data_IF_581281623665
#
_entry.id   IF_581281623665
#
_cell.length_a   1.000
_cell.length_b   1.000
_cell.length_c   1.000
_cell.angle_alpha   90.00
_cell.angle_beta   90.00
_cell.angle_gamma   90.00
#
_symmetry.space_group_name_H-M   'P 1'
#
loop_
_entity.id
_entity.type
_entity.pdbx_description
1 polymer ?
#
# COMPACT_ATOMS: atom_id res chain seq x y z
N UNK A 1 -8.38 5.65 -33.66
CA UNK A 1 -7.37 4.44 -33.28
C UNK A 1 -7.40 3.13 -33.85
N UNK A 2 -6.49 2.68 -34.89
CA UNK A 2 -6.74 1.08 -35.02
C UNK A 2 -5.72 0.68 -34.01
N UNK A 3 -5.90 -0.58 -33.69
CA UNK A 3 -5.21 -1.57 -33.87
C UNK A 3 -5.96 -3.31 -33.22
N UNK A 4 -6.05 -4.26 -34.61
CA UNK A 4 -5.73 -5.58 -34.37
C UNK A 4 -6.28 -6.38 -32.84
N UNK A 5 -7.02 -6.85 -32.56
CA UNK A 5 -6.97 -8.33 -31.83
C UNK A 5 -6.91 -9.13 -32.67
N UNK A 6 -5.85 -10.14 -32.10
CA UNK A 6 -5.29 -11.68 -33.40
C UNK A 6 -5.52 -12.38 -32.14
N UNK A 7 -6.60 -12.84 -32.65
CA UNK A 7 -7.02 -14.08 -31.60
C UNK A 7 -5.46 -15.51 -31.64
N UNK A 8 -5.49 -15.96 -30.60
CA UNK A 8 -4.12 -17.07 -30.89
C UNK A 8 -4.58 -18.44 -31.00
N UNK A 9 -4.26 -19.36 -31.56
CA UNK A 9 -4.29 -20.61 -32.03
C UNK A 9 -3.19 -21.62 -31.07
N UNK A 10 -3.72 -22.57 -30.09
CA UNK A 10 -2.57 -23.20 -29.48
C UNK A 10 -1.92 -23.97 -30.46
N UNK A 11 -0.36 -24.70 -30.24
CA UNK A 11 0.19 -24.70 -31.54
C UNK A 11 -0.02 -26.60 -30.95
N UNK A 12 0.09 -27.65 -32.16
CA UNK A 12 0.26 -29.08 -32.18
C UNK A 12 2.47 -29.07 -32.01
N UNK A 13 2.87 -30.28 -31.71
CA UNK A 13 4.22 -30.85 -31.04
C UNK A 13 4.33 -31.10 -32.79
N UNK A 14 5.70 -30.61 -33.24
CA UNK A 14 6.04 -30.94 -34.21
C UNK A 14 7.46 -32.04 -33.83
N UNK A 15 7.18 -33.01 -35.32
CA UNK A 15 8.64 -33.54 -34.78
C UNK A 15 9.84 -33.28 -35.19
N UNK A 16 10.77 -32.41 -34.32
CA UNK A 16 12.13 -32.52 -34.92
C UNK A 16 12.91 -33.59 -34.99
N UNK A 17 13.21 -34.09 -36.55
CA UNK A 17 14.16 -35.01 -36.79
C UNK A 17 15.20 -34.01 -36.68
N UNK A 18 16.40 -34.94 -36.16
CA UNK A 18 18.14 -34.49 -35.86
C UNK A 18 19.16 -34.94 -36.95
N UNK A 19 19.11 -34.73 -38.04
CA UNK A 19 19.93 -35.23 -39.03
C UNK A 19 21.77 -34.81 -38.68
N UNK A 20 22.24 -35.62 -38.80
CA UNK A 20 23.82 -36.14 -39.19
C UNK A 20 24.31 -37.10 -39.89
N UNK A 21 25.46 -36.40 -40.65
CA UNK A 21 25.67 -37.22 -41.73
C UNK A 21 26.79 -38.53 -41.36
N UNK A 22 26.85 -39.11 -42.43
CA UNK A 22 28.13 -39.70 -42.27
C UNK A 22 27.75 -40.91 -44.48
N UNK A 23 28.37 -39.87 -44.85
CA UNK A 23 28.96 -40.72 -45.99
C UNK A 23 29.80 -41.59 -45.90
N UNK A 24 29.90 -42.72 -46.77
CA UNK A 24 31.36 -43.58 -46.83
C UNK A 24 31.25 -44.57 -45.86
N UNK A 25 31.61 -45.92 -46.18
CA UNK A 25 31.92 -46.53 -47.23
C UNK A 25 31.70 -48.00 -46.99
N UNK A 26 31.56 -48.81 -48.56
CA UNK A 26 31.39 -50.29 -47.76
C UNK A 26 32.38 -50.63 -47.80
N UNK A 27 32.34 -51.88 -46.79
CA UNK A 27 33.45 -53.06 -46.94
C UNK A 27 32.33 -54.34 -47.56
N UNK A 28 33.13 -54.63 -49.03
CA UNK A 28 32.61 -55.65 -49.04
C UNK A 28 34.18 -56.46 -48.71
N UNK A 29 33.86 -57.97 -48.61
CA UNK A 29 34.86 -58.49 -48.48
C UNK A 29 35.33 -59.04 -46.76
N UNK A 30 34.27 -59.74 -46.30
CA UNK A 30 34.89 -60.63 -45.17
C UNK A 30 34.44 -62.34 -45.01
N UNK A 31 34.12 -62.46 -46.30
CA UNK A 31 33.55 -63.91 -46.06
C UNK A 31 34.89 -64.45 -47.06
N UNK A 32 35.98 -64.82 -46.70
CA UNK A 32 37.25 -65.12 -47.07
C UNK A 32 38.18 -65.35 -45.87
N UNK A 33 38.17 -66.07 -44.95
CA UNK A 33 39.11 -66.14 -43.69
C UNK A 33 39.60 -67.26 -43.51
N UNK A 34 38.77 -68.20 -43.60
CA UNK A 34 38.74 -69.87 -43.46
C UNK A 34 39.14 -70.74 -44.97
N UNK A 35 39.58 -70.68 -45.38
CA UNK A 35 39.87 -71.19 -46.79
C UNK A 35 41.14 -71.15 -46.25
N UNK A 36 41.61 -71.48 -45.13
CA UNK A 36 43.18 -72.50 -44.77
C UNK A 36 43.02 -73.93 -45.75
N UNK A 37 43.57 -74.11 -46.71
CA UNK A 37 43.60 -75.59 -47.37
C UNK A 37 44.51 -75.79 -46.52
N UNK A 38 44.69 -75.83 -45.15
CA UNK A 38 45.05 -77.73 -44.54
C UNK A 38 44.10 -78.25 -45.50
N UNK A 39 45.89 -79.53 -46.03
CA UNK A 39 45.24 -80.86 -46.37
C UNK A 39 44.37 -81.38 -45.28
N UNK A 40 42.79 -81.89 -45.59
CA UNK A 40 42.31 -82.18 -44.55
C UNK A 40 42.68 -83.56 -44.51
N UNK A 41 43.58 -84.04 -43.88
CA UNK A 41 44.47 -85.05 -43.79
C UNK A 41 42.95 -86.08 -42.92
N UNK A 42 41.93 -86.74 -43.56
CA UNK A 42 40.68 -87.94 -42.85
C UNK A 42 41.61 -88.91 -42.33
N UNK A 43 41.53 -88.90 -40.73
CA UNK A 43 42.36 -90.15 -40.54
C UNK A 43 42.14 -91.21 -40.38
N UNK A 44 41.05 -91.19 -41.22
CA UNK A 44 39.94 -92.68 -41.37
C UNK A 44 40.36 -93.09 -42.97
N UNK A 45 40.73 -92.07 -43.91
CA UNK A 45 41.46 -92.38 -44.91
C UNK A 45 42.41 -93.16 -45.04
N UNK A 46 43.56 -91.81 -44.45
CA UNK A 46 44.82 -92.62 -44.04
C UNK A 46 44.95 -93.69 -43.50
N UNK A 47 44.08 -94.16 -42.27
CA UNK A 47 44.06 -95.63 -41.75
C UNK A 47 43.86 -96.00 -42.91
N UNK A 48 42.81 -96.20 -43.91
CA UNK A 48 42.19 -97.13 -44.70
C UNK A 48 43.30 -97.25 -45.68
N UNK A 49 43.78 -96.37 -45.82
CA UNK A 49 44.87 -96.78 -46.80
C UNK A 49 46.00 -97.83 -46.03
N UNK A 50 46.85 -97.47 -44.82
CA UNK A 50 47.66 -98.28 -44.51
C UNK A 50 47.79 -99.76 -44.09
N UNK A 51 46.23 -99.95 -43.83
CA UNK A 51 45.23 -101.13 -43.71
C UNK A 51 45.41 -101.61 -45.09
N UNK A 52 45.06 -101.62 -46.20
CA UNK A 52 45.15 -101.90 -47.47
C UNK A 52 46.10 -102.08 -47.58
N UNK A 53 47.79 -101.11 -47.61
CA UNK A 53 48.97 -101.61 -48.08
C UNK A 53 49.41 -103.05 -46.89
N UNK A 54 48.84 -102.97 -46.01
CA UNK A 54 49.49 -104.37 -45.05
C UNK A 54 48.47 -105.23 -45.53
N UNK A 55 47.22 -105.24 -45.93
CA UNK A 55 46.45 -106.74 -46.66
C UNK A 55 47.34 -106.91 -47.64
N UNK A 56 47.43 -105.39 -48.55
CA UNK A 56 48.49 -106.29 -49.90
C UNK A 56 49.91 -106.95 -49.42
N UNK A 57 50.63 -106.12 -48.82
CA UNK A 57 52.03 -106.60 -48.48
C UNK A 57 52.62 -107.60 -47.89
N UNK A 58 51.17 -108.37 -47.01
CA UNK A 58 51.24 -109.22 -46.28
C UNK A 58 50.59 -110.62 -46.27
N UNK A 59 48.91 -110.16 -46.90
CA UNK A 59 47.61 -110.86 -46.94
C UNK A 59 47.97 -112.35 -47.93
N UNK A 60 49.30 -112.30 -48.76
CA UNK A 60 49.26 -113.81 -49.70
C UNK A 60 49.88 -114.52 -48.75
N UNK A 61 50.37 -114.33 -47.28
CA UNK A 61 50.76 -115.39 -46.96
C UNK A 61 49.95 -115.99 -45.78
N UNK A 62 48.96 -116.02 -45.97
CA UNK A 62 47.84 -116.14 -44.86
C UNK A 62 47.17 -117.50 -44.60
N UNK A 63 47.97 -118.58 -45.08
CA UNK A 63 47.40 -119.90 -44.97
C UNK A 63 48.69 -120.61 -43.80
N UNK A 64 48.76 -121.37 -43.16
CA UNK A 64 49.34 -122.00 -42.04
C UNK A 64 49.75 -121.10 -40.77
N UNK A 65 48.88 -120.86 -40.14
CA UNK A 65 49.12 -120.47 -38.96
C UNK A 65 48.12 -121.30 -37.82
N UNK A 66 48.82 -122.49 -36.82
CA UNK A 66 48.77 -122.51 -35.18
C UNK A 66 49.95 -123.51 -35.19
N UNK A 67 51.38 -123.01 -34.10
CA UNK A 67 52.03 -124.36 -33.55
C UNK A 67 53.25 -123.80 -33.31
N UNK A 68 53.26 -122.59 -32.21
CA UNK A 68 55.05 -121.75 -32.14
C UNK A 68 55.20 -122.04 -30.55
N UNK A 69 55.97 -123.15 -30.29
CA UNK A 69 57.04 -123.35 -28.96
C UNK A 69 57.28 -124.78 -29.01
N UNK A 70 58.78 -124.69 -29.79
CA UNK A 70 59.70 -125.97 -29.05
C UNK A 70 61.46 -125.17 -29.73
N UNK A 71 61.50 -124.03 -29.84
CA UNK A 71 62.35 -123.43 -30.79
C UNK A 71 63.82 -123.63 -29.41
N UNK A 72 64.19 -124.30 -28.62
CA UNK A 72 65.58 -124.29 -28.23
C UNK A 72 66.28 -125.44 -27.67
N UNK A 73 65.25 -126.80 -27.71
CA UNK A 73 65.91 -127.89 -27.13
C UNK A 73 66.58 -129.11 -28.71
N UNK A 74 66.46 -128.34 -29.63
CA UNK A 74 66.52 -129.19 -30.85
C UNK A 74 68.82 -128.87 -30.75
N UNK A 75 69.68 -128.20 -30.23
CA UNK A 75 70.89 -128.45 -30.06
C UNK A 75 71.36 -129.72 -29.38
N UNK A 76 70.49 -129.41 -27.86
CA UNK A 76 71.53 -130.45 -27.26
C UNK A 76 70.98 -131.91 -27.75
N UNK A 77 70.37 -132.29 -28.34
CA UNK A 77 69.67 -134.08 -28.41
C UNK A 77 70.80 -134.05 -29.91
N UNK A 78 70.96 -133.03 -30.68
CA UNK A 78 72.07 -133.66 -31.69
C UNK A 78 73.48 -134.14 -31.30
N UNK A 79 73.88 -133.47 -29.63
CA UNK A 79 75.52 -133.79 -29.08
C UNK A 79 74.91 -134.88 -28.85
N UNK A 80 73.81 -135.54 -28.06
CA UNK A 80 73.79 -136.27 -27.02
C UNK A 80 73.43 -137.60 -28.16
N UNK A 81 72.86 -137.91 -29.06
CA UNK A 81 73.03 -138.98 -30.13
C UNK A 81 74.50 -139.06 -30.72
N UNK A 82 75.12 -138.14 -30.99
CA UNK A 82 76.47 -138.42 -31.48
C UNK A 82 77.52 -139.14 -30.48
N UNK A 83 77.07 -139.44 -29.08
CA UNK A 83 78.23 -140.01 -28.00
C UNK A 83 77.67 -141.56 -28.31
N UNK A 84 76.12 -141.62 -27.90
CA UNK A 84 75.20 -142.74 -27.95
C UNK A 84 75.68 -144.12 -29.09
N UNK A 85 75.82 -143.17 -30.64
CA UNK A 85 76.03 -144.03 -31.56
C UNK A 85 77.59 -144.62 -31.58
N UNK A 86 78.69 -143.98 -31.07
CA UNK A 86 80.03 -144.42 -31.39
C UNK A 86 79.80 -145.81 -30.21
N UNK A 87 79.36 -145.72 -29.39
CA UNK A 87 79.51 -146.41 -27.72
C UNK A 87 78.36 -147.41 -28.55
N UNK A 88 77.42 -147.79 -29.24
CA UNK A 88 76.57 -148.75 -29.78
C UNK A 88 77.39 -149.39 -30.75
N UNK A 89 77.68 -148.72 -31.66
CA UNK A 89 78.60 -149.38 -32.57
C UNK A 89 79.57 -149.97 -32.53
N UNK A 90 80.31 -149.80 -31.81
CA UNK A 90 81.67 -150.96 -30.84
C UNK A 90 81.27 -152.07 -30.53
N UNK A 91 79.42 -151.85 -29.99
CA UNK A 91 79.59 -154.01 -28.95
C UNK A 91 78.74 -154.49 -29.54
N UNK A 92 78.15 -153.78 -30.95
CA UNK A 92 77.21 -154.38 -32.13
C UNK A 92 78.69 -155.58 -32.70
N UNK A 93 79.42 -154.65 -33.02
CA UNK A 93 80.49 -155.26 -34.04
C UNK A 93 81.31 -156.45 -33.42
N UNK A 94 81.45 -156.66 -32.02
CA UNK A 94 82.30 -157.54 -31.34
C UNK A 94 80.97 -158.22 -31.07
N UNK A 95 79.92 -158.41 -30.99
CA UNK A 95 78.73 -159.92 -30.63
C UNK A 95 78.56 -160.19 -32.59
N UNK A 96 78.71 -159.70 -33.71
CA UNK A 96 78.75 -160.20 -34.80
C UNK A 96 79.78 -161.11 -35.07
N UNK A 97 80.89 -160.45 -34.78
CA UNK A 97 82.12 -161.14 -34.88
C UNK A 97 82.16 -162.69 -34.20
N UNK A 98 81.37 -162.44 -32.96
CA UNK A 98 81.66 -164.18 -32.14
C UNK A 98 80.60 -165.02 -32.94
N UNK A 99 79.44 -164.05 -33.35
CA UNK A 99 78.07 -165.09 -33.90
C UNK A 99 78.65 -165.79 -35.19
N UNK A 100 79.36 -164.92 -36.02
CA UNK A 100 80.08 -165.18 -37.15
C UNK A 100 81.29 -166.50 -36.81
N UNK A 101 82.26 -166.61 -35.74
CA UNK A 101 82.96 -167.47 -35.61
C UNK A 101 82.43 -168.56 -34.39
N UNK A 102 81.55 -168.39 -34.23
CA UNK A 102 80.76 -169.89 -33.70
C UNK A 102 79.89 -170.59 -34.90
N UNK A 103 79.72 -169.78 -35.76
CA UNK A 103 78.78 -170.88 -37.14
C UNK A 103 79.73 -171.72 -37.65
N UNK A 104 81.05 -171.24 -38.15
CA UNK A 104 81.63 -171.53 -38.90
C UNK A 104 82.18 -172.86 -38.12
N UNK A 105 82.14 -172.75 -36.80
CA UNK A 105 82.67 -174.06 -36.11
C UNK A 105 82.07 -175.46 -36.13
N UNK A 106 80.96 -175.18 -36.66
CA UNK A 106 79.68 -176.32 -37.29
C UNK A 106 79.76 -176.60 -38.63
N UNK A 107 80.95 -176.77 -39.13
CA UNK A 107 80.72 -177.19 -40.94
C UNK A 107 82.52 -178.06 -40.43
N UNK A 108 82.20 -179.42 -41.36
CA UNK A 108 83.13 -179.99 -41.19
C UNK A 108 84.43 -179.76 -42.50
N UNK A 109 84.20 -179.24 -43.38
CA UNK A 109 84.99 -179.04 -44.63
C UNK A 109 85.82 -177.58 -44.49
N UNK A 110 86.61 -177.43 -45.09
CA UNK A 110 87.04 -175.78 -45.36
C UNK A 110 86.70 -175.36 -46.38
N UNK A 111 85.96 -175.49 -46.95
CA UNK A 111 85.19 -174.84 -48.78
C UNK A 111 83.80 -174.50 -47.91
N UNK A 112 83.20 -175.24 -47.01
CA UNK A 112 82.00 -174.92 -46.52
C UNK A 112 82.08 -173.94 -45.75
N UNK A 113 82.97 -173.57 -45.09
CA UNK A 113 83.55 -172.56 -43.97
C UNK A 113 84.02 -171.17 -45.04
N UNK A 114 84.69 -171.32 -46.06
CA UNK A 114 84.74 -170.13 -46.58
C UNK A 114 83.47 -169.71 -47.64
N UNK A 115 82.98 -170.34 -47.76
CA UNK A 115 81.58 -170.32 -48.27
C UNK A 115 80.26 -169.41 -47.63
N UNK A 116 80.50 -170.45 -46.68
CA UNK A 116 79.92 -169.54 -45.69
C UNK A 116 80.37 -168.15 -44.57
N UNK A 117 81.86 -168.00 -45.04
CA UNK A 117 82.32 -166.66 -44.52
C UNK A 117 81.88 -165.89 -45.90
N UNK A 118 81.95 -166.30 -47.03
CA UNK A 118 81.70 -165.34 -48.11
C UNK A 118 80.24 -164.99 -48.24
N UNK A 119 79.29 -165.19 -48.09
CA UNK A 119 77.82 -165.72 -47.99
C UNK A 119 77.78 -164.50 -46.81
N UNK A 120 78.23 -164.49 -45.52
CA UNK A 120 78.31 -163.73 -44.40
C UNK A 120 78.46 -162.12 -45.23
N UNK A 121 79.86 -162.01 -45.74
CA UNK A 121 80.37 -161.11 -45.99
C UNK A 121 79.44 -160.10 -47.37
N UNK A 122 78.87 -161.05 -47.78
CA UNK A 122 77.85 -161.05 -48.91
C UNK A 122 76.49 -160.05 -48.20
N UNK A 123 75.83 -160.37 -47.44
CA UNK A 123 75.00 -160.46 -46.65
C UNK A 123 75.28 -158.75 -45.93
N UNK A 124 76.43 -158.38 -45.13
CA UNK A 124 76.76 -157.41 -44.42
C UNK A 124 76.71 -156.27 -45.38
N UNK A 125 77.91 -156.76 -46.98
CA UNK A 125 77.90 -155.79 -47.86
C UNK A 125 76.45 -155.70 -48.75
N UNK A 126 75.31 -155.96 -48.42
CA UNK A 126 73.93 -156.06 -48.58
C UNK A 126 73.22 -155.56 -47.65
N UNK A 127 73.78 -155.16 -46.76
CA UNK A 127 72.87 -154.42 -45.38
C UNK A 127 73.66 -152.80 -45.45
N UNK A 128 75.18 -152.91 -45.44
CA UNK A 128 75.93 -151.54 -46.09
C UNK A 128 75.02 -150.61 -46.68
N UNK A 129 74.93 -151.72 -48.27
CA UNK A 129 74.40 -150.99 -49.37
C UNK A 129 73.07 -150.55 -49.03
N UNK A 130 71.66 -151.37 -48.61
CA UNK A 130 70.84 -151.07 -48.05
C UNK A 130 70.76 -149.95 -46.93
N UNK A 131 71.34 -149.82 -45.74
CA UNK A 131 71.60 -148.32 -45.07
C UNK A 131 72.22 -147.41 -45.68
N UNK A 132 73.32 -146.96 -46.70
CA UNK A 132 73.72 -146.61 -47.53
C UNK A 132 72.13 -145.47 -48.21
N UNK A 133 71.84 -146.59 -48.87
CA UNK A 133 70.42 -146.27 -49.50
C UNK A 133 69.90 -145.39 -48.61
N UNK A 134 69.12 -146.12 -47.16
CA UNK A 134 68.56 -145.13 -45.90
C UNK A 134 69.02 -143.34 -45.79
N UNK A 135 70.38 -143.81 -45.48
CA UNK A 135 71.15 -142.79 -45.20
C UNK A 135 71.11 -141.52 -46.35
N UNK A 136 71.05 -141.81 -47.27
CA UNK A 136 71.36 -141.04 -48.74
C UNK A 136 69.29 -139.93 -48.42
N UNK A 137 68.21 -141.58 -48.41
CA UNK A 137 67.23 -140.97 -48.28
C UNK A 137 67.00 -140.19 -47.02
N UNK A 138 67.27 -140.41 -45.68
CA UNK A 138 67.20 -139.99 -44.95
C UNK A 138 68.14 -138.03 -44.53
N UNK A 139 69.34 -138.27 -45.32
CA UNK A 139 69.95 -136.97 -45.79
C UNK A 139 69.05 -136.10 -46.54
N UNK A 140 68.90 -136.33 -47.42
CA UNK A 140 67.49 -135.51 -48.49
C UNK A 140 66.17 -134.91 -46.90
N UNK A 141 65.31 -135.99 -46.85
CA UNK A 141 64.62 -135.38 -45.88
C UNK A 141 64.72 -134.44 -44.88
N UNK A 142 66.57 -134.23 -44.82
CA UNK A 142 67.31 -133.76 -43.46
C UNK A 142 66.91 -132.00 -44.30
N UNK A 143 67.83 -131.89 -45.96
CA UNK A 143 67.71 -131.36 -46.35
C UNK A 143 66.49 -130.24 -46.88
N UNK A 144 65.24 -131.25 -47.21
CA UNK A 144 64.05 -130.64 -47.08
C UNK A 144 63.65 -130.41 -45.76
N UNK A 145 63.63 -130.79 -44.40
CA UNK A 145 63.00 -129.91 -43.60
C UNK A 145 63.82 -128.82 -42.97
N UNK A 146 65.20 -128.66 -43.25
CA UNK A 146 65.87 -127.15 -43.26
C UNK A 146 65.52 -126.11 -44.02
N UNK A 147 65.03 -126.64 -45.33
CA UNK A 147 64.23 -125.75 -46.00
C UNK A 147 62.90 -125.20 -46.08
N UNK A 148 61.96 -126.12 -45.40
CA UNK A 148 60.59 -126.40 -44.60
C UNK A 148 61.03 -124.89 -43.61
N UNK A 149 61.89 -125.40 -42.51
CA UNK A 149 62.56 -124.50 -41.61
C UNK A 149 62.85 -123.15 -42.05
N UNK A 150 63.94 -122.87 -42.98
CA UNK A 150 63.88 -121.75 -42.95
C UNK A 150 62.61 -121.22 -43.79
N UNK A 151 62.04 -121.57 -44.55
CA UNK A 151 60.63 -120.79 -44.98
C UNK A 151 59.63 -120.51 -43.99
N UNK A 152 59.21 -121.37 -43.40
CA UNK A 152 58.04 -121.80 -42.24
C UNK A 152 59.22 -120.18 -40.97
N UNK A 153 60.51 -119.94 -41.08
CA UNK A 153 60.82 -118.93 -40.49
C UNK A 153 60.58 -117.53 -40.36
N UNK A 154 60.68 -117.59 -42.01
CA UNK A 154 60.79 -116.00 -42.52
C UNK A 154 59.40 -115.89 -42.60
N UNK A 155 58.55 -116.80 -42.82
CA UNK A 155 56.88 -116.83 -42.83
C UNK A 155 56.39 -115.87 -41.84
N UNK A 156 57.03 -116.70 -40.35
CA UNK A 156 56.33 -116.15 -39.18
C UNK A 156 57.27 -114.92 -39.02
N UNK A 157 58.58 -114.52 -39.57
CA UNK A 157 58.55 -113.19 -39.02
C UNK A 157 58.20 -112.00 -40.24
N UNK A 158 57.21 -112.64 -41.18
CA UNK A 158 56.45 -112.03 -41.83
C UNK A 158 55.17 -111.33 -41.35
N UNK A 159 54.59 -112.10 -41.15
CA UNK A 159 53.89 -112.47 -39.66
C UNK A 159 53.77 -111.45 -38.55
N UNK A 160 54.61 -111.34 -38.01
CA UNK A 160 55.19 -111.00 -36.33
C UNK A 160 55.25 -109.48 -37.05
N UNK A 161 55.83 -109.59 -38.03
CA UNK A 161 55.99 -107.62 -38.65
C UNK A 161 54.61 -107.10 -38.98
N UNK A 162 53.85 -108.28 -39.48
CA UNK A 162 52.43 -107.77 -40.08
C UNK A 162 51.57 -107.55 -38.61
N UNK A 163 51.70 -108.17 -38.10
CA UNK A 163 51.10 -108.28 -36.60
C UNK A 163 51.37 -106.82 -35.86
N UNK A 164 52.90 -106.48 -35.81
CA UNK A 164 53.41 -104.94 -35.00
C UNK A 164 52.57 -103.77 -36.09
N UNK A 165 52.57 -104.20 -37.36
CA UNK A 165 51.76 -102.57 -38.15
C UNK A 165 50.38 -102.40 -37.85
N UNK A 166 50.08 -104.05 -37.58
CA UNK A 166 48.07 -103.51 -37.22
C UNK A 166 48.07 -103.33 -35.59
N UNK A 167 48.74 -104.05 -34.98
CA UNK A 167 49.01 -103.49 -33.55
C UNK A 167 48.94 -101.85 -33.34
N UNK A 168 50.14 -100.95 -33.90
CA UNK A 168 50.20 -99.94 -34.23
C UNK A 168 48.77 -99.41 -34.94
N UNK A 169 48.81 -99.55 -35.88
CA UNK A 169 47.24 -98.97 -36.32
C UNK A 169 45.92 -99.10 -35.25
N UNK A 170 45.52 -100.19 -34.87
CA UNK A 170 44.61 -100.07 -34.10
C UNK A 170 45.14 -98.91 -32.42
N UNK A 171 46.31 -98.99 -31.91
CA UNK A 171 46.32 -97.98 -31.22
C UNK A 171 46.46 -96.09 -31.53
N UNK A 172 46.95 -96.51 -32.77
CA UNK A 172 46.62 -94.86 -33.91
C UNK A 172 44.86 -94.50 -33.77
N UNK A 173 44.33 -95.54 -33.75
CA UNK A 173 43.13 -95.30 -34.45
C UNK A 173 41.89 -95.02 -33.04
N UNK A 174 42.66 -95.83 -32.10
CA UNK A 174 42.31 -95.85 -30.46
C UNK A 174 42.62 -94.12 -30.05
N UNK A 175 43.44 -93.42 -30.28
CA UNK A 175 44.00 -92.63 -30.47
C UNK A 175 43.24 -91.05 -31.26
N UNK A 176 43.06 -91.48 -32.19
CA UNK A 176 42.31 -90.74 -32.60
C UNK A 176 40.56 -90.72 -32.46
N UNK A 177 39.86 -92.20 -31.79
CA UNK A 177 38.83 -92.37 -31.60
C UNK A 177 38.33 -91.52 -29.75
N UNK A 178 39.76 -91.31 -29.53
CA UNK A 178 39.84 -90.65 -27.96
C UNK A 178 39.80 -88.93 -27.85
N UNK A 179 40.89 -88.98 -28.98
CA UNK A 179 40.71 -87.28 -29.01
C UNK A 179 39.52 -86.71 -30.16
N UNK A 180 38.43 -87.17 -30.66
CA UNK A 180 37.51 -86.80 -31.53
C UNK A 180 36.03 -87.29 -30.52
N UNK A 181 36.49 -87.77 -29.67
CA UNK A 181 35.32 -87.63 -28.34
C UNK A 181 35.72 -86.46 -27.29
N UNK A 182 36.92 -86.32 -26.98
CA UNK A 182 37.37 -85.31 -25.98
C UNK A 182 36.97 -84.19 -26.91
N UNK A 183 37.40 -83.90 -28.45
CA UNK A 183 37.08 -82.32 -28.90
C UNK A 183 35.27 -82.51 -29.14
N UNK A 184 34.57 -83.17 -29.11
CA UNK A 184 33.01 -83.35 -29.87
C UNK A 184 32.43 -83.34 -28.02
N UNK A 185 32.91 -83.58 -26.67
CA UNK A 185 32.47 -82.70 -25.86
C UNK A 185 33.17 -81.72 -25.29
N UNK A 186 34.11 -81.20 -25.74
CA UNK A 186 34.28 -80.10 -25.74
C UNK A 186 33.86 -79.15 -26.18
N UNK A 187 33.32 -78.66 -27.70
CA UNK A 187 32.41 -78.00 -28.38
C UNK A 187 31.35 -78.10 -27.73
N UNK A 188 31.13 -79.01 -27.20
CA UNK A 188 29.49 -79.05 -26.46
C UNK A 188 29.59 -78.25 -25.32
N UNK A 189 30.52 -78.18 -24.53
CA UNK A 189 30.82 -78.18 -23.63
C UNK A 189 31.01 -76.35 -23.60
N UNK A 190 31.56 -75.63 -24.90
CA UNK A 190 31.50 -74.44 -25.54
C UNK A 190 30.76 -73.44 -25.79
N UNK A 191 30.02 -74.57 -26.37
CA UNK A 191 28.70 -74.21 -26.90
C UNK A 191 27.40 -73.81 -26.00
N UNK A 192 27.69 -74.83 -24.74
CA UNK A 192 26.63 -74.83 -23.63
C UNK A 192 27.32 -73.32 -22.38
N UNK A 193 28.24 -73.20 -22.88
CA UNK A 193 29.04 -72.03 -22.20
C UNK A 193 28.81 -70.88 -22.47
N UNK A 194 28.60 -70.60 -24.21
CA UNK A 194 28.36 -69.37 -25.04
C UNK A 194 26.31 -69.15 -24.75
N UNK A 195 25.45 -70.33 -24.61
CA UNK A 195 24.43 -70.07 -24.17
C UNK A 195 23.62 -70.15 -23.23
N UNK A 196 25.19 -70.43 -22.43
CA UNK A 196 24.72 -69.61 -20.33
C UNK A 196 25.43 -67.91 -20.39
N UNK A 197 26.38 -67.63 -21.33
CA UNK A 197 26.94 -66.45 -21.29
C UNK A 197 25.71 -65.32 -21.90
N UNK A 198 25.24 -65.55 -23.01
CA UNK A 198 24.69 -65.11 -23.97
C UNK A 198 23.05 -65.17 -22.78
N UNK A 199 22.20 -66.46 -22.32
CA UNK A 199 20.97 -66.23 -21.47
C UNK A 199 21.82 -65.52 -20.09
N UNK A 200 22.99 -65.13 -19.38
CA UNK A 200 23.06 -64.36 -18.04
C UNK A 200 23.15 -63.04 -18.83
N UNK A 201 23.70 -62.76 -20.09
CA UNK A 201 23.49 -61.22 -20.48
C UNK A 201 22.12 -60.64 -20.83
N UNK A 202 21.24 -61.70 -21.25
CA UNK A 202 20.15 -60.84 -21.28
C UNK A 202 19.26 -60.62 -19.99
N UNK A 203 19.30 -61.83 -19.03
CA UNK A 203 18.87 -61.52 -17.65
C UNK A 203 19.32 -60.58 -17.10
N UNK A 204 20.22 -60.41 -16.97
CA UNK A 204 21.50 -59.30 -16.51
C UNK A 204 20.50 -57.93 -16.99
N UNK A 205 20.88 -57.66 -18.47
CA UNK A 205 19.99 -56.74 -19.04
C UNK A 205 18.38 -56.37 -18.41
N UNK A 206 17.86 -57.55 -18.89
CA UNK A 206 16.03 -57.44 -18.22
C UNK A 206 16.30 -56.59 -16.23
N UNK A 207 17.35 -56.77 -15.28
CA UNK A 207 17.28 -56.70 -14.18
C UNK A 207 17.67 -55.65 -14.24
N UNK A 208 18.90 -54.85 -15.22
CA UNK A 208 19.20 -53.32 -15.24
C UNK A 208 17.64 -52.39 -15.57
N UNK A 209 17.29 -53.06 -16.98
CA UNK A 209 16.20 -52.20 -17.61
C UNK A 209 14.60 -51.74 -16.57
N UNK A 210 14.72 -53.27 -15.88
CA UNK A 210 13.67 -53.49 -14.22
C UNK A 210 14.23 -52.55 -13.28
N UNK A 211 15.65 -52.29 -12.74
CA UNK A 211 15.86 -51.14 -11.96
C UNK A 211 15.97 -50.17 -12.58
N UNK A 212 16.11 -49.65 -13.51
CA UNK A 212 16.15 -48.21 -14.60
C UNK A 212 14.30 -47.88 -14.35
N UNK A 213 13.34 -48.97 -14.75
CA UNK A 213 11.96 -48.39 -14.67
C UNK A 213 11.58 -47.93 -13.19
N UNK A 214 12.54 -48.81 -11.92
CA UNK A 214 11.84 -49.01 -10.68
C UNK A 214 12.95 -47.29 -10.05
N UNK A 215 14.09 -47.28 -10.64
CA UNK A 215 14.41 -46.20 -10.28
C UNK A 215 13.49 -44.88 -10.85
N UNK A 216 12.94 -44.98 -11.74
CA UNK A 216 12.39 -43.72 -12.61
C UNK A 216 10.93 -43.58 -11.81
N UNK A 217 10.38 -44.81 -11.85
CA UNK A 217 8.67 -44.71 -10.90
C UNK A 217 9.36 -43.87 -9.29
N UNK A 218 10.81 -44.22 -8.77
CA UNK A 218 10.99 -43.74 -7.61
C UNK A 218 11.10 -42.75 -7.06
N UNK A 219 11.98 -41.85 -8.45
CA UNK A 219 12.13 -40.66 -8.85
C UNK A 219 10.75 -39.55 -9.26
N UNK A 220 9.70 -40.46 -9.97
CA UNK A 220 8.83 -39.61 -10.40
C UNK A 220 7.35 -39.62 -9.08
N UNK A 221 7.44 -40.23 -8.02
CA UNK A 221 6.57 -40.46 -7.31
C UNK A 221 7.49 -39.19 -5.64
N UNK A 222 8.66 -38.99 -5.92
CA UNK A 222 9.18 -38.33 -5.09
C UNK A 222 8.87 -37.10 -6.13
N UNK A 223 8.79 -36.27 -7.13
CA UNK A 223 8.56 -34.98 -7.43
C UNK A 223 6.73 -35.33 -7.46
N UNK A 224 6.32 -36.52 -7.45
CA UNK A 224 4.66 -36.04 -7.37
C UNK A 224 4.58 -35.71 -5.55
N UNK A 225 5.52 -36.31 -5.07
CA UNK A 225 4.80 -35.94 -3.35
C UNK A 225 5.50 -34.36 -3.20
N UNK A 226 7.01 -34.16 -3.71
CA UNK A 226 7.25 -32.51 -3.20
C UNK A 226 5.96 -31.55 -4.58
N UNK A 227 5.82 -31.57 -5.44
CA UNK A 227 4.67 -30.75 -6.19
C UNK A 227 3.28 -30.83 -4.96
N UNK A 228 2.81 -32.00 -4.53
CA UNK A 228 1.51 -32.09 -3.65
C UNK A 228 1.95 -30.34 -2.42
N UNK A 229 3.30 -31.43 -1.38
CA UNK A 229 3.88 -30.78 -0.88
C UNK A 229 4.11 -29.05 -0.62
N UNK A 230 4.35 -28.87 -2.57
CA UNK A 230 4.44 -27.48 -2.43
C UNK A 230 2.96 -26.69 -2.56
N UNK A 231 2.02 -27.77 -3.16
CA UNK A 231 0.64 -27.27 -3.19
C UNK A 231 -0.26 -26.64 -2.17
N UNK A 232 0.14 -28.00 -0.78
CA UNK A 232 -0.08 -27.55 0.35
C UNK A 232 0.43 -26.64 1.22
N UNK A 233 1.62 -26.20 0.78
CA UNK A 233 2.02 -24.59 1.38
C UNK A 233 1.55 -23.82 0.01
N UNK A 234 1.39 -23.70 -0.77
CA UNK A 234 0.88 -22.33 -1.41
C UNK A 234 -0.92 -22.35 -1.01
N UNK A 235 -1.25 -22.94 -0.88
CA UNK A 235 -2.88 -23.21 -0.25
C UNK A 235 -2.66 -22.30 1.30
N UNK A 236 -1.85 -22.82 2.26
CA UNK A 236 -1.78 -22.45 3.43
C UNK A 236 -1.10 -21.26 3.47
N UNK A 237 -0.53 -20.81 2.89
CA UNK A 237 -0.02 -19.45 1.86
C UNK A 237 -1.22 -18.51 1.62
N UNK A 238 -1.93 -18.75 1.04
CA UNK A 238 -3.48 -18.21 0.39
C UNK A 238 -4.44 -18.00 1.08
N UNK A 239 -4.46 -18.79 2.17
CA UNK A 239 -5.68 -18.80 2.93
C UNK A 239 -4.86 -18.26 4.41
N UNK A 240 -3.30 -17.64 4.42
CA UNK A 240 -2.94 -16.56 5.17
C UNK A 240 -2.73 -15.72 5.12
N UNK A 241 -3.14 -15.05 4.31
CA UNK A 241 -3.29 -14.07 2.92
C UNK A 241 -4.51 -13.64 3.67
N UNK A 242 -5.68 -14.63 3.30
CA UNK A 242 -7.09 -14.03 2.94
C UNK A 242 -7.46 -13.94 4.71
N UNK A 243 -7.14 -14.57 5.51
CA UNK A 243 -7.17 -14.35 7.03
C UNK A 243 -6.36 -12.90 7.30
N UNK A 244 -5.29 -12.72 6.88
CA UNK A 244 -4.77 -11.04 7.27
C UNK A 244 -5.68 -10.15 6.33
N UNK A 245 -6.18 -10.17 4.97
CA UNK A 245 -7.02 -9.10 4.54
C UNK A 245 -8.36 -8.81 5.57
N UNK A 246 -8.88 -10.11 5.66
CA UNK A 246 -10.38 -10.26 6.34
C UNK A 246 -9.86 -9.44 7.62
N UNK A 247 -8.66 -9.52 8.43
CA UNK A 247 -8.06 -9.18 9.79
C UNK A 247 -8.19 -6.92 9.39
N UNK A 248 -7.60 -6.85 8.30
CA UNK A 248 -7.13 -5.59 7.80
C UNK A 248 -8.69 -5.05 7.03
N UNK A 249 -9.59 -5.70 6.57
CA UNK A 249 -11.07 -4.99 6.65
C UNK A 249 -11.80 -4.60 8.03
N UNK A 250 -11.77 -5.77 9.13
CA UNK A 250 -12.46 -5.35 9.97
C UNK A 250 -11.57 -4.58 11.25
N UNK A 251 -10.44 -4.06 10.89
CA UNK A 251 -9.52 -3.46 10.97
C UNK A 251 -10.27 -1.90 10.59
N UNK A 252 -10.01 -1.50 9.55
CA UNK A 252 -10.58 -0.33 8.56
C UNK A 252 -12.29 0.08 9.03
N UNK A 253 -12.82 -1.06 8.94
CA UNK A 253 -14.16 -0.72 9.26
C UNK A 253 -14.37 -0.33 10.53
N UNK A 254 -13.66 -0.45 11.58
CA UNK A 254 -13.41 -0.24 12.88
C UNK A 254 -13.04 1.45 12.52
N UNK A 255 -12.19 2.09 12.15
CA UNK A 255 -11.73 2.59 11.49
C UNK A 255 -12.40 3.96 11.14
N UNK A 256 -12.85 3.51 10.23
CA UNK A 256 -14.22 4.06 9.90
C UNK A 256 -15.42 4.78 10.36
N UNK A 257 -15.88 3.61 11.39
CA UNK A 257 -16.89 4.21 12.35
C UNK A 257 -16.18 5.22 13.35
N UNK A 258 -14.97 4.99 13.39
CA UNK A 258 -14.30 5.67 14.28
C UNK A 258 -14.09 7.34 14.04
N UNK A 259 -13.86 7.72 12.68
CA UNK A 259 -13.61 8.58 11.75
C UNK A 259 -14.94 9.60 11.86
N UNK A 260 -16.01 8.46 11.48
CA UNK A 260 -17.61 9.09 11.27
C UNK A 260 -18.19 9.52 12.86
N UNK A 261 -17.82 8.68 13.71
CA UNK A 261 -17.82 9.30 15.75
C UNK A 261 -17.23 10.79 15.20
N UNK A 262 -15.79 10.91 15.06
CA UNK A 262 -14.91 11.83 15.47
C UNK A 262 -15.91 13.27 14.30
N UNK A 263 -16.05 13.23 13.25
CA UNK A 263 -16.66 13.87 12.37
C UNK A 263 -18.21 14.46 12.59
N UNK A 264 -19.08 13.67 13.14
CA UNK A 264 -20.25 14.18 13.84
C UNK A 264 -19.68 14.73 15.06
N UNK A 265 -19.13 14.36 15.99
CA UNK A 265 -18.41 15.18 17.01
C UNK A 265 -17.87 16.78 16.54
N UNK A 266 -17.21 17.07 15.54
CA UNK A 266 -16.86 17.86 14.82
C UNK A 266 -17.93 19.11 14.37
N UNK A 267 -18.61 18.21 13.62
CA UNK A 267 -20.05 18.89 13.14
C UNK A 267 -20.76 19.53 14.24
N UNK A 268 -21.44 18.60 15.19
CA UNK A 268 -22.09 18.61 16.36
C UNK A 268 -21.60 20.22 17.30
N UNK A 269 -20.16 19.94 17.67
CA UNK A 269 -19.43 21.42 18.13
C UNK A 269 -19.39 22.67 17.08
N UNK A 270 -18.94 22.63 15.59
CA UNK A 270 -19.36 23.87 14.99
C UNK A 270 -21.01 24.33 14.55
N UNK A 271 -21.87 23.25 14.95
CA UNK A 271 -22.92 23.80 14.58
C UNK A 271 -23.67 24.37 16.27
N UNK A 272 -23.24 24.00 17.33
CA UNK A 272 -23.35 24.79 18.39
C UNK A 272 -22.54 26.08 18.50
N UNK A 273 -20.94 26.15 17.90
CA UNK A 273 -20.73 27.56 17.73
C UNK A 273 -21.57 28.34 17.05
N UNK A 274 -21.92 27.82 15.88
CA UNK A 274 -22.27 28.63 14.72
C UNK A 274 -23.93 29.16 15.81
N UNK A 275 -24.74 28.70 16.25
CA UNK A 275 -25.95 28.65 16.75
C UNK A 275 -25.72 29.92 17.87
N UNK A 276 -24.44 29.72 18.91
CA UNK A 276 -23.75 30.75 19.67
C UNK A 276 -23.18 31.96 19.20
N UNK A 277 -22.62 31.96 18.18
CA UNK A 277 -22.15 33.23 17.66
C UNK A 277 -23.90 34.14 17.12
N UNK A 278 -24.50 33.56 16.35
CA UNK A 278 -25.93 33.59 15.58
C UNK A 278 -26.52 34.31 16.85
N UNK A 279 -26.79 33.43 18.11
CA UNK A 279 -27.67 34.24 19.08
C UNK A 279 -26.82 35.66 20.05
N UNK A 280 -25.46 35.95 20.08
CA UNK A 280 -24.82 36.90 20.48
C UNK A 280 -24.86 38.31 19.34
N UNK A 281 -25.12 37.51 17.81
CA UNK A 281 -24.98 38.81 16.77
C UNK A 281 -26.80 39.62 16.72
N UNK A 282 -27.71 38.15 17.20
CA UNK A 282 -28.94 39.24 17.22
C UNK A 282 -29.15 39.99 18.59
N UNK A 283 -28.67 39.47 19.36
CA UNK A 283 -28.47 40.43 20.72
C UNK A 283 -27.53 41.54 20.14
N UNK A 284 -26.46 41.77 19.86
CA UNK A 284 -25.57 42.62 19.45
C UNK A 284 -26.30 43.98 18.41
N UNK A 285 -27.45 43.29 17.61
CA UNK A 285 -28.15 43.79 16.64
C UNK A 285 -29.48 44.84 17.65
N UNK A 286 -29.84 43.59 18.83
CA UNK A 286 -31.17 44.22 19.31
C UNK A 286 -30.60 45.46 20.51
N UNK A 287 -28.98 45.50 21.19
CA UNK A 287 -29.18 46.34 21.93
C UNK A 287 -28.29 47.20 21.30
N UNK A 288 -27.87 47.24 19.74
CA UNK A 288 -27.75 48.67 18.93
C UNK A 288 -29.36 49.46 18.79
N UNK A 289 -29.99 48.25 18.30
CA UNK A 289 -31.41 49.35 18.24
C UNK A 289 -31.73 49.57 18.83
N UNK A 290 -31.47 49.37 20.35
CA UNK A 290 -32.47 49.94 21.54
C UNK A 290 -31.70 50.94 22.02
N UNK A 291 -30.28 51.14 21.89
CA UNK A 291 -29.27 51.94 22.16
C UNK A 291 -29.94 53.49 21.06
N UNK A 292 -30.18 53.06 19.88
CA UNK A 292 -30.60 53.93 18.92
C UNK A 292 -31.47 54.51 19.11
N UNK A 293 -32.76 53.85 19.39
CA UNK A 293 -33.79 54.62 19.59
C UNK A 293 -34.28 55.55 21.36
N UNK A 294 -33.01 54.96 22.13
CA UNK A 294 -33.15 55.53 23.68
C UNK A 294 -32.18 57.25 22.96
N UNK A 295 -31.53 57.22 22.22
CA UNK A 295 -30.84 58.54 21.70
C UNK A 295 -31.75 59.22 21.24
N UNK A 296 -32.57 58.36 20.01
CA UNK A 296 -33.85 59.46 19.08
C UNK A 296 -34.30 59.91 20.28
N UNK A 297 -35.17 59.25 21.33
CA UNK A 297 -35.80 59.89 22.41
C UNK A 297 -35.08 60.86 23.03
N UNK A 298 -34.18 60.88 23.40
CA UNK A 298 -33.38 61.76 24.48
C UNK A 298 -33.09 63.09 23.13
N UNK A 299 -33.05 63.11 21.86
CA UNK A 299 -33.12 63.76 20.90
C UNK A 299 -34.54 64.90 20.90
N UNK A 300 -35.50 63.87 20.69
CA UNK A 300 -36.84 64.47 20.69
C UNK A 300 -37.48 65.50 21.73
N UNK A 301 -36.56 64.96 22.95
CA UNK A 301 -37.23 65.43 24.64
C UNK A 301 -36.42 66.76 24.60
N UNK A 302 -35.01 66.78 24.27
CA UNK A 302 -34.39 67.71 23.36
C UNK A 302 -34.53 68.70 23.01
N UNK A 303 -35.41 68.23 21.58
CA UNK A 303 -36.10 69.61 20.96
C UNK A 303 -37.15 69.89 21.38
N UNK A 304 -38.00 69.50 22.02
CA UNK A 304 -38.85 70.24 22.66
C UNK A 304 -39.25 70.58 24.41
N UNK A 305 -37.68 70.54 24.75
CA UNK A 305 -37.05 71.61 25.89
C UNK A 305 -36.61 72.71 25.93
N UNK A 306 -35.78 72.68 24.15
CA UNK A 306 -35.46 74.07 23.62
C UNK A 306 -36.89 74.58 23.28
N UNK A 307 -37.80 74.11 22.64
CA UNK A 307 -39.01 74.65 22.22
C UNK A 307 -39.57 75.46 23.02
N UNK A 308 -40.14 74.61 24.61
CA UNK A 308 -40.43 75.08 25.92
C UNK A 308 -39.59 76.32 26.16
N UNK A 309 -38.46 76.20 26.02
CA UNK A 309 -37.03 77.03 26.71
C UNK A 309 -37.86 78.82 26.04
N UNK A 310 -37.50 78.34 24.40
CA UNK A 310 -37.80 79.43 23.64
C UNK A 310 -39.43 80.67 23.94
N UNK A 311 -40.42 79.17 24.15
CA UNK A 311 -41.53 79.64 24.44
C UNK A 311 -41.73 80.39 26.06
N UNK A 312 -40.45 80.22 26.69
CA UNK A 312 -40.46 80.28 28.15
C UNK A 312 -39.94 82.27 28.14
N UNK A 313 -38.75 82.28 27.02
CA UNK A 313 -37.94 83.31 26.73
C UNK A 313 -38.94 84.45 26.57
N UNK A 314 -39.62 84.33 25.16
CA UNK A 314 -40.93 84.78 24.50
C UNK A 314 -41.86 85.15 25.75
N UNK A 315 -42.48 84.60 26.56
CA UNK A 315 -43.00 84.91 27.56
C UNK A 315 -42.39 86.11 28.15
N UNK A 316 -41.12 85.68 29.04
CA UNK A 316 -40.70 86.62 29.67
C UNK A 316 -40.62 87.98 29.31
N UNK A 317 -40.09 87.78 27.89
CA UNK A 317 -39.82 89.48 27.35
C UNK A 317 -41.16 90.13 27.33
N UNK A 318 -42.05 89.65 27.07
CA UNK A 318 -43.68 89.80 26.91
C UNK A 318 -44.31 90.43 28.28
N UNK A 319 -43.67 89.81 29.35
CA UNK A 319 -43.93 89.95 30.91
C UNK A 319 -43.21 91.66 31.20
N UNK A 320 -41.87 91.57 30.41
CA UNK A 320 -40.60 92.35 30.70
C UNK A 320 -41.58 93.46 29.61
N UNK A 321 -41.80 93.79 28.41
CA UNK A 321 -42.73 94.89 28.03
C UNK A 321 -43.94 95.09 28.54
N UNK A 322 -44.63 94.35 29.39
CA UNK A 322 -45.45 94.24 30.00
C UNK A 322 -45.46 95.30 31.29
N UNK A 323 -44.50 95.07 32.37
CA UNK A 323 -44.09 95.91 33.10
C UNK A 323 -43.43 97.14 33.00
N UNK A 324 -42.66 97.32 31.23
CA UNK A 324 -41.87 98.35 30.97
C UNK A 324 -43.56 99.58 30.89
N UNK A 325 -44.60 98.95 30.25
CA UNK A 325 -45.27 99.51 29.70
C UNK A 325 -46.39 100.47 30.93
N UNK A 326 -46.45 99.23 31.86
CA UNK A 326 -47.06 99.54 33.48
C UNK A 326 -46.24 100.59 34.63
N UNK A 327 -45.28 100.41 33.86
CA UNK A 327 -43.84 101.81 34.89
C UNK A 327 -44.43 102.99 33.84
N UNK A 328 -44.35 102.84 32.93
CA UNK A 328 -44.78 104.32 31.59
C UNK A 328 -45.82 104.70 31.95
N UNK A 329 -46.83 104.05 32.34
CA UNK A 329 -48.51 103.94 32.81
C UNK A 329 -48.98 105.00 33.60
N UNK A 330 -47.58 104.14 35.34
CA UNK A 330 -47.70 104.77 36.57
C UNK A 330 -47.06 106.27 36.47
N UNK A 331 -45.98 106.47 35.28
CA UNK A 331 -44.65 107.67 35.19
C UNK A 331 -46.50 108.88 35.04
N UNK A 332 -46.98 108.43 33.50
CA UNK A 332 -48.32 108.63 33.33
C UNK A 332 -48.79 109.71 34.17
N UNK A 333 -49.79 108.52 35.28
CA UNK A 333 -50.80 108.63 36.10
C UNK A 333 -50.14 109.49 37.13
N UNK A 334 -48.82 109.42 37.27
CA UNK A 334 -48.29 110.43 38.73
C UNK A 334 -48.00 111.67 37.59
N UNK A 335 -47.89 111.91 36.63
CA UNK A 335 -47.72 113.26 36.31
C UNK A 335 -48.87 114.02 35.89
N UNK A 336 -50.04 113.35 36.04
CA UNK A 336 -51.58 113.36 35.52
C UNK A 336 -51.99 114.13 36.64
N UNK A 337 -51.24 113.01 37.88
CA UNK A 337 -51.98 113.70 39.54
C UNK A 337 -51.21 115.39 39.57
N UNK A 338 -49.67 115.71 39.62
CA UNK A 338 -49.42 116.32 39.78
C UNK A 338 -49.89 117.24 39.22
N UNK A 339 -50.30 117.39 37.82
CA UNK A 339 -51.01 118.61 37.07
C UNK A 339 -52.65 118.56 37.77
N UNK A 340 -53.07 117.54 38.61
CA UNK A 340 -54.79 117.97 38.76
C UNK A 340 -54.15 118.64 40.02
N UNK A 341 -53.26 118.52 41.04
CA UNK A 341 -52.89 118.92 42.28
C UNK A 341 -52.80 120.35 41.69
N UNK A 342 -51.54 120.72 40.52
CA UNK A 342 -51.47 122.02 40.58
C UNK A 342 -52.64 122.83 40.10
N UNK A 343 -53.38 122.32 39.17
CA UNK A 343 -54.94 122.66 38.88
C UNK A 343 -55.67 123.14 39.42
N UNK A 344 -55.99 122.09 40.84
CA UNK A 344 -56.79 122.20 42.34
C UNK A 344 -56.02 123.71 43.04
N UNK A 345 -54.33 123.56 42.97
CA UNK A 345 -53.90 125.20 43.89
C UNK A 345 -53.71 126.41 42.80
N UNK A 346 -54.25 126.36 41.74
CA UNK A 346 -54.60 127.27 40.83
C UNK A 346 -56.22 128.05 41.36
N UNK A 347 -56.95 126.96 41.33
CA UNK A 347 -58.35 126.61 41.93
C UNK A 347 -58.36 127.92 42.52
N UNK A 348 -58.11 127.17 43.58
CA UNK A 348 -57.73 127.80 45.51
C UNK A 348 -56.93 129.07 45.28
N UNK A 349 -56.30 128.94 44.45
CA UNK A 349 -55.65 130.78 44.18
C UNK A 349 -56.87 131.88 43.97
N UNK A 350 -57.47 131.57 42.71
CA UNK A 350 -57.71 132.38 41.99
C UNK A 350 -59.58 132.51 42.74
N UNK A 351 -59.93 131.60 43.80
CA UNK A 351 -60.94 131.72 44.67
C UNK A 351 -60.77 132.33 45.78
N UNK A 352 -59.55 132.56 46.26
CA UNK A 352 -59.07 133.66 47.25
C UNK A 352 -59.19 135.07 46.31
N UNK A 353 -58.15 135.14 45.46
CA UNK A 353 -58.67 136.38 44.59
C UNK A 353 -59.88 136.96 44.78
N UNK A 354 -61.27 135.99 44.03
CA UNK A 354 -62.36 136.27 44.09
C UNK A 354 -62.83 136.27 45.14
N UNK A 355 -63.22 136.24 46.29
CA UNK A 355 -63.20 136.49 47.57
C UNK A 355 -62.40 138.13 47.68
N UNK A 356 -60.87 138.23 47.86
CA UNK A 356 -60.69 139.47 47.87
C UNK A 356 -61.82 140.66 46.97
N UNK A 357 -62.00 140.32 45.45
CA UNK A 357 -62.55 141.24 44.97
C UNK A 357 -63.79 141.42 45.42
N UNK A 358 -64.59 140.33 46.12
CA UNK A 358 -65.91 140.23 46.25
C UNK A 358 -65.87 141.71 47.45
N UNK A 359 -65.09 141.29 48.79
CA UNK A 359 -64.93 141.87 49.83
C UNK A 359 -64.85 143.59 49.82
N UNK A 360 -64.18 143.83 49.29
CA UNK A 360 -63.76 145.31 48.12
C UNK A 360 -64.87 146.09 47.71
N UNK A 361 -65.72 145.05 47.22
CA UNK A 361 -67.06 145.64 46.17
C UNK A 361 -67.83 145.79 47.52
N UNK A 362 -68.09 145.04 48.45
CA UNK A 362 -68.77 145.19 49.76
C UNK A 362 -68.60 146.00 50.69
N UNK A 363 -67.44 146.21 50.87
CA UNK A 363 -66.55 147.67 51.67
C UNK A 363 -67.24 149.07 50.98
N UNK A 364 -66.75 148.67 49.63
CA UNK A 364 -66.97 150.06 48.80
C UNK A 364 -68.37 150.63 48.80
N UNK A 365 -69.59 149.36 48.60
CA UNK A 365 -70.92 149.39 48.95
C UNK A 365 -71.35 150.41 50.03
N UNK A 366 -70.82 149.77 50.95
CA UNK A 366 -70.98 150.15 52.71
C UNK A 366 -70.37 151.42 52.50
N UNK A 367 -69.44 152.05 52.24
CA UNK A 367 -69.07 153.17 52.60
C UNK A 367 -70.30 154.21 51.74
N UNK A 368 -70.03 153.65 50.38
CA UNK A 368 -71.27 154.71 49.71
C UNK A 368 -73.04 155.06 50.29
N UNK A 369 -73.28 153.84 51.15
CA UNK A 369 -74.55 153.34 51.99
C UNK A 369 -74.27 154.81 53.01
N UNK A 370 -73.40 154.45 53.88
CA UNK A 370 -72.82 155.19 54.99
C UNK A 370 -73.22 156.75 54.45
N UNK A 371 -72.65 157.30 53.34
CA UNK A 371 -72.25 158.62 52.75
C UNK A 371 -73.90 159.27 52.42
N UNK A 372 -74.31 158.04 51.67
CA UNK A 372 -76.35 158.29 51.96
C UNK A 372 -76.99 159.08 52.66
N UNK A 373 -76.36 158.31 54.16
CA UNK A 373 -77.40 158.63 54.89
C UNK A 373 -77.16 159.53 55.82
N UNK A 374 -75.71 160.07 55.74
CA UNK A 374 -75.62 161.59 56.23
C UNK A 374 -76.06 162.62 55.66
N UNK A 375 -75.77 162.05 54.30
CA UNK A 375 -76.62 163.26 53.28
C UNK A 375 -77.77 163.34 53.94
N UNK A 376 -78.57 162.86 54.20
CA UNK A 376 -80.27 162.85 54.39
C UNK A 376 -80.41 163.41 56.22
N UNK A 377 -79.49 163.16 56.43
CA UNK A 377 -79.05 164.08 58.33
C UNK A 377 -79.14 165.49 58.35
N UNK A 378 -77.85 166.07 57.53
CA UNK A 378 -77.56 167.22 57.19
C UNK A 378 -79.14 168.01 56.58
N UNK A 379 -79.51 167.47 55.49
CA UNK A 379 -80.64 167.78 55.38
C UNK A 379 -81.54 168.14 56.20
N UNK A 380 -82.07 167.47 57.22
CA UNK A 380 -83.11 167.40 58.09
C UNK A 380 -82.28 168.80 58.92
N UNK A 381 -81.00 169.01 59.41
CA UNK A 381 -81.09 170.35 60.15
C UNK A 381 -81.14 171.59 59.33
N UNK A 382 -81.04 171.86 58.00
CA UNK A 382 -81.35 172.44 57.21
C UNK A 382 -82.47 173.52 57.03
N UNK A 383 -83.60 172.49 56.83
CA UNK A 383 -85.02 172.88 57.16
C UNK A 383 -85.59 173.38 58.49
N UNK A 384 -84.55 173.00 59.62
CA UNK A 384 -84.67 173.63 60.82
C UNK A 384 -84.03 174.61 60.69
N UNK A 385 -83.19 175.13 60.75
CA UNK A 385 -82.50 176.33 60.28
C UNK A 385 -83.85 177.79 59.42
N UNK A 386 -83.96 176.89 58.32
CA UNK A 386 -85.08 178.03 57.33
C UNK A 386 -86.28 178.46 58.34
N UNK A 387 -86.96 176.78 58.86
CA UNK A 387 -87.90 177.23 59.57
C UNK A 387 -87.52 178.42 61.18
N UNK A 388 -86.46 178.44 61.43
CA UNK A 388 -85.79 179.29 62.56
C UNK A 388 -85.50 180.64 61.96
N UNK A 389 -85.66 180.86 60.61
CA UNK A 389 -85.22 182.40 60.17
C UNK A 389 -86.98 182.84 59.32
N UNK A 390 -87.57 181.91 59.16
CA UNK A 390 -88.92 182.39 58.69
C UNK A 390 -89.53 182.97 59.65
N UNK A 391 -89.61 182.66 61.02
CA UNK A 391 -89.95 183.08 62.17
C UNK A 391 -89.39 184.64 62.57
N UNK A 392 -88.12 184.54 62.42
CA UNK A 392 -87.53 185.69 62.74
C UNK A 392 -88.06 187.55 61.64
N UNK A 393 -87.88 186.82 60.58
CA UNK A 393 -88.39 187.89 59.17
C UNK A 393 -90.03 187.89 59.34
N UNK A 394 -90.68 187.50 60.28
CA UNK A 394 -91.98 188.02 60.66
C UNK A 394 -92.07 188.66 61.96
N UNK A 395 -91.49 188.73 62.46
CA UNK A 395 -91.13 189.52 64.21
C UNK A 395 -90.66 190.64 63.59
N UNK A 396 -89.38 190.92 62.38
CA UNK A 396 -88.65 192.12 62.02
C UNK A 396 -89.89 193.04 61.42
N UNK A 397 -90.72 192.39 60.52
CA UNK A 397 -91.81 192.99 59.85
C UNK A 397 -93.13 194.02 60.38
N UNK A 398 -93.76 193.11 61.45
CA UNK A 398 -94.10 193.83 62.61
C UNK A 398 -93.64 194.81 63.15
N UNK A 399 -92.61 194.29 63.97
CA UNK A 399 -91.74 195.60 64.27
C UNK A 399 -91.29 196.82 63.52
N UNK A 400 -91.28 196.88 62.36
CA UNK A 400 -91.32 197.80 61.23
C UNK A 400 -92.16 198.79 61.05
N UNK A 401 -93.23 197.89 61.27
CA UNK A 401 -94.78 198.76 60.81
C UNK A 401 -95.37 199.39 62.12
N UNK A 402 -95.03 198.81 63.38
CA UNK A 402 -95.23 199.61 64.40
C UNK A 402 -94.70 201.14 64.39
N UNK A 403 -93.25 200.89 64.44
CA UNK A 403 -92.35 202.09 64.25
C UNK A 403 -92.85 203.26 62.75
N UNK A 404 -93.65 203.04 61.67
CA UNK A 404 -93.75 203.68 61.00
C UNK A 404 -95.15 204.20 61.24
N UNK A 405 -96.09 203.98 62.14
CA UNK A 405 -97.18 204.19 62.48
C UNK A 405 -97.05 205.40 63.55
N UNK A 406 -95.74 204.92 64.28
CA UNK A 406 -95.27 205.86 65.57
C UNK A 406 -94.62 207.10 64.87
N UNK A 407 -94.03 206.96 63.53
CA UNK A 407 -93.22 208.30 62.40
C UNK A 407 -94.60 209.30 62.28
N UNK A 408 -95.68 208.72 61.90
CA UNK A 408 -96.64 209.45 61.57
C UNK A 408 -97.03 210.32 62.08
N UNK A 409 -97.66 209.92 63.67
CA UNK A 409 -97.90 210.51 64.81
C UNK A 409 -97.17 211.73 65.14
N UNK A 410 -96.07 211.57 65.05
CA UNK A 410 -94.88 212.67 65.35
C UNK A 410 -94.52 213.83 64.42
N UNK A 411 -95.21 213.02 63.30
CA UNK A 411 -95.63 214.78 62.14
C UNK A 411 -96.21 215.15 62.26
N UNK A 412 -97.60 215.28 62.87
CA UNK A 412 -98.24 215.80 62.89
C UNK A 412 -98.19 216.73 64.02
N UNK A 413 -97.39 216.37 64.99
CA UNK A 413 -97.13 217.35 66.44
C UNK A 413 -96.42 218.14 65.85
N UNK A 414 -95.32 218.32 65.40
CA UNK A 414 -94.60 218.74 64.46
C UNK A 414 -94.84 220.29 63.75
N UNK A 415 -95.90 220.51 62.73
CA UNK A 415 -96.39 221.27 62.05
C UNK A 415 -97.11 222.74 63.12
N UNK A 416 -97.59 222.71 64.25
CA UNK A 416 -98.82 222.96 65.17
C UNK A 416 -98.08 224.15 65.93
N UNK A 417 -96.50 224.16 66.07
CA UNK A 417 -96.04 225.40 66.63
C UNK A 417 -94.97 226.57 65.56
N UNK A 418 -94.82 227.98 66.08
CA UNK A 418 -94.02 228.17 65.53
C UNK A 418 -93.12 229.57 66.28
N UNK A 419 -91.37 229.56 66.30
CA UNK A 419 -90.77 230.41 66.86
C UNK A 419 -89.69 230.52 67.58
N UNK A 420 -88.21 230.38 66.81
CA UNK A 420 -87.32 230.72 67.07
C UNK A 420 -86.51 230.20 68.67
N UNK A 421 -85.00 230.38 68.86
CA UNK A 421 -83.99 230.61 67.56
C UNK A 421 -82.50 229.57 68.66
N UNK A 422 -81.95 229.15 67.70
CA UNK A 422 -80.22 229.25 67.64
C UNK A 422 -79.32 228.04 68.87
N UNK A 423 -78.67 227.00 68.30
CA UNK A 423 -77.04 226.97 68.72
C UNK A 423 -76.46 225.31 69.12
N UNK A 424 -75.88 224.74 68.43
CA UNK A 424 -74.57 224.00 68.66
C UNK A 424 -73.81 222.79 69.58
N UNK A 425 -73.57 221.93 69.19
CA UNK A 425 -72.50 221.11 69.56
C UNK A 425 -73.00 219.34 69.20
N UNK A 426 -72.56 218.59 68.72
CA UNK A 426 -71.26 218.00 69.07
C UNK A 426 -70.64 216.51 70.20
N UNK A 427 -69.86 215.47 70.29
CA UNK A 427 -69.58 214.73 69.18
C UNK A 427 -68.91 213.66 70.04
N UNK A 428 -68.54 212.50 69.41
CA UNK A 428 -67.43 211.67 69.93
C UNK A 428 -67.35 210.12 68.64
N UNK A 429 -66.04 208.87 69.11
CA UNK A 429 -66.02 207.81 68.37
C UNK A 429 -65.12 206.77 69.79
N UNK A 430 -64.43 205.89 69.46
CA UNK A 430 -64.04 204.82 68.22
C UNK A 430 -63.38 203.35 68.59
N UNK A 431 -62.31 202.81 68.09
CA UNK A 431 -61.91 201.78 67.74
C UNK A 431 -61.77 199.85 67.74
N UNK A 432 -60.99 199.14 67.45
CA UNK A 432 -61.33 197.94 66.32
C UNK A 432 -60.84 196.55 66.66
N UNK A 433 -60.20 195.75 65.59
CA UNK A 433 -59.35 195.39 65.26
C UNK A 433 -59.03 193.65 65.81
N UNK A 434 -58.55 192.39 65.14
CA UNK A 434 -58.44 190.99 66.05
C UNK A 434 -57.81 189.75 64.39
N UNK A 435 -56.59 189.13 65.07
CA UNK A 435 -56.34 188.14 64.14
C UNK A 435 -55.96 186.78 64.79
N UNK A 436 -55.86 185.47 63.67
CA UNK A 436 -55.02 184.38 63.80
C UNK A 436 -55.83 183.38 63.92
N UNK A 437 -55.98 181.94 63.38
CA UNK A 437 -54.42 181.32 62.78
C UNK A 437 -54.48 179.83 63.19
N UNK A 438 -54.39 178.59 61.64
CA UNK A 438 -53.46 177.58 62.03
C UNK A 438 -54.29 176.23 62.15
N UNK A 439 -54.05 175.00 61.27
CA UNK A 439 -54.43 173.65 61.88
C UNK A 439 -55.43 172.58 62.47
N UNK A 440 -55.87 172.19 62.16
CA UNK A 440 -55.55 170.35 61.44
C UNK A 440 -56.18 169.67 60.51
N UNK A 441 -56.02 168.97 59.44
CA UNK A 441 -56.37 167.46 59.33
C UNK A 441 -57.98 167.92 58.84
#
# INVERSE_FOLDING_TARGET
>A
METSAKVLVPPQPDMASSSSDTENTEPEAAAAACASSSDFFDPMEEFSRRLEDIVGTYGSAADVLDTQNKHKKSMQISQILSKLHIQLSCFLLTTEVALVTQSLNHLPTPEEKLEELVRKYAELAALRHCDEKKLCVLQRRVSVLLEDRRRLQAERCSSDAARSKLEALCIELQGHYSTLRGETLQRRREDEEKRHEITSHFQMMLTEIQAQIEQHSARNDKLCRENANLTDKLESLMSQCELREESLEKINRHRDLQHKLTEAKLQQATALLAEAEDKHKREKEYLLREAIDKTKKCFAMKEQELAMKKKLTLYGQKFDEFQATLAKSNEIYVRFKEEMEQMSDKMKKLERESNVWKTRFENCNKALTDMIEERTEKGKEFDLFVLKIQKLEKLCRVLQDERKILYDKIKEVRLANLGLPSKVLACHCPVPIGLYCVFAI
#
